data_IF_030861811094
#
_entry.id   IF_030861811094
#
_cell.length_a   1.000
_cell.length_b   1.000
_cell.length_c   1.000
_cell.angle_alpha   90.00
_cell.angle_beta   90.00
_cell.angle_gamma   90.00
#
_symmetry.space_group_name_H-M   'P 1'
#
loop_
_entity.id
_entity.type
_entity.pdbx_description
1 polymer ?
#
# COMPACT_ATOMS: atom_id res chain seq x y z
N UNK A 1 -25.21 -11.83 26.04
CA UNK A 1 -25.51 -10.81 27.47
C UNK A 1 -24.17 -10.64 28.26
N UNK A 2 -23.11 -11.46 28.21
CA UNK A 2 -22.29 -10.36 29.23
C UNK A 2 -21.86 -8.55 29.02
N UNK A 3 -21.68 -8.80 27.52
CA UNK A 3 -20.99 -7.52 27.26
C UNK A 3 -22.11 -6.66 27.14
N UNK A 4 -23.19 -6.99 26.90
CA UNK A 4 -24.88 -6.12 27.40
C UNK A 4 -24.54 -5.17 29.05
N UNK A 5 -24.41 -6.27 29.79
CA UNK A 5 -23.93 -5.88 31.04
C UNK A 5 -22.95 -5.11 31.32
N UNK A 6 -21.77 -5.25 30.56
CA UNK A 6 -20.62 -4.42 30.63
C UNK A 6 -20.88 -2.75 29.88
N UNK A 7 -22.12 -2.75 29.02
CA UNK A 7 -22.43 -1.69 28.44
C UNK A 7 -23.74 -0.64 29.33
N UNK A 8 -24.15 -1.32 31.06
CA UNK A 8 -24.61 -0.99 31.53
C UNK A 8 -26.05 -0.96 31.19
N UNK A 9 -26.50 -1.69 30.16
CA UNK A 9 -28.08 -2.11 29.89
C UNK A 9 -28.28 -1.06 28.90
N UNK A 10 -27.08 -0.24 28.19
CA UNK A 10 -27.25 1.23 27.42
C UNK A 10 -27.13 0.90 26.26
N UNK A 11 -27.71 1.72 25.07
CA UNK A 11 -27.75 1.93 23.75
C UNK A 11 -26.11 2.54 23.70
N UNK A 12 -24.88 2.16 23.20
CA UNK A 12 -23.57 2.67 22.35
C UNK A 12 -23.84 3.67 21.72
N UNK A 13 -25.16 3.91 20.74
CA UNK A 13 -24.93 4.94 20.10
C UNK A 13 -25.97 6.53 20.37
N UNK A 14 -26.75 6.28 21.65
CA UNK A 14 -28.09 7.17 21.98
C UNK A 14 -28.35 6.83 23.59
N UNK A 15 -27.30 6.38 24.09
CA UNK A 15 -27.73 6.30 25.74
C UNK A 15 -29.11 5.99 26.52
N UNK A 16 -29.70 4.93 25.59
CA UNK A 16 -30.99 5.11 25.95
C UNK A 16 -31.39 3.18 26.93
N UNK A 17 -30.90 3.43 27.95
CA UNK A 17 -31.20 2.44 28.83
C UNK A 17 -32.14 1.22 28.54
N UNK A 18 -32.09 -0.34 28.57
CA UNK A 18 -32.99 -1.12 28.35
C UNK A 18 -33.57 -1.81 29.60
N UNK A 19 -34.59 -2.32 29.96
CA UNK A 19 -34.15 -3.58 31.01
C UNK A 19 -34.25 -4.88 30.35
N UNK A 20 -33.24 -5.84 30.92
CA UNK A 20 -32.51 -6.71 30.79
C UNK A 20 -32.96 -7.83 30.29
N UNK A 21 -34.88 -7.94 30.23
CA UNK A 21 -35.26 -8.84 29.64
C UNK A 21 -35.71 -8.40 28.33
N UNK A 22 -35.36 -6.88 27.55
CA UNK A 22 -35.36 -6.73 26.22
C UNK A 22 -33.62 -6.51 25.85
N UNK A 23 -33.28 -6.74 26.07
CA UNK A 23 -31.67 -6.72 25.96
C UNK A 23 -31.14 -7.65 24.39
N UNK A 24 -31.67 -8.54 24.30
CA UNK A 24 -31.97 -9.61 23.25
C UNK A 24 -32.55 -8.68 21.87
N UNK A 25 -33.40 -7.73 21.61
CA UNK A 25 -33.66 -6.56 20.78
C UNK A 25 -32.57 -5.83 20.29
N UNK A 26 -31.67 -5.73 20.94
CA UNK A 26 -30.46 -4.65 20.59
C UNK A 26 -29.68 -5.37 19.54
N UNK A 27 -29.06 -4.89 18.31
CA UNK A 27 -28.56 -5.17 17.76
C UNK A 27 -26.74 -4.89 17.56
N UNK A 28 -25.82 -6.18 16.92
CA UNK A 28 -24.26 -5.91 17.88
C UNK A 28 -23.64 -5.16 16.49
N UNK A 29 -22.74 -4.22 16.37
CA UNK A 29 -22.10 -3.46 15.93
C UNK A 29 -20.63 -4.12 15.25
N UNK A 30 -20.46 -5.14 14.39
CA UNK A 30 -19.22 -5.80 14.15
C UNK A 30 -17.77 -4.72 14.12
N UNK A 31 -18.17 -3.63 14.16
CA UNK A 31 -16.88 -2.65 13.94
C UNK A 31 -16.38 -1.87 14.95
N UNK A 32 -17.89 -1.75 15.87
CA UNK A 32 -17.19 -1.21 17.61
C UNK A 32 -17.55 -2.24 18.64
N UNK A 33 -17.80 -3.13 18.13
CA UNK A 33 -17.57 -3.84 19.58
C UNK A 33 -18.90 -4.18 20.08
N UNK A 34 -20.11 -3.17 19.67
CA UNK A 34 -20.77 -2.86 20.75
C UNK A 34 -22.21 -3.45 20.24
N UNK A 35 -23.32 -3.00 21.52
CA UNK A 35 -24.54 -3.07 21.08
C UNK A 35 -25.71 -1.90 21.15
N UNK A 36 -25.90 -1.63 20.04
CA UNK A 36 -27.26 -0.69 19.76
C UNK A 36 -28.48 -0.81 19.29
N UNK A 37 -29.79 -0.33 19.93
CA UNK A 37 -30.97 -0.21 20.07
C UNK A 37 -31.13 -0.13 18.48
N UNK A 38 -32.30 -0.49 17.91
CA UNK A 38 -32.79 -0.78 17.01
C UNK A 38 -33.00 0.24 15.93
N UNK A 39 -33.05 1.94 16.11
CA UNK A 39 -33.17 3.30 15.87
C UNK A 39 -31.39 3.46 15.56
N UNK A 40 -30.51 3.19 16.31
CA UNK A 40 -29.38 3.76 16.11
C UNK A 40 -28.12 2.25 15.13
N UNK A 41 -28.95 1.25 14.57
CA UNK A 41 -28.34 0.12 14.11
C UNK A 41 -29.51 -0.63 13.27
N UNK A 42 -29.91 -0.09 11.59
CA UNK A 42 -30.73 -0.59 10.87
C UNK A 42 -29.94 -2.16 10.71
N UNK A 43 -29.09 -2.97 10.71
CA UNK A 43 -28.34 -3.79 9.61
C UNK A 43 -27.74 -3.50 8.79
N UNK A 44 -27.29 -2.22 8.87
CA UNK A 44 -26.64 -1.75 7.12
C UNK A 44 -25.45 -2.78 7.33
N UNK A 45 -24.84 -3.43 6.10
CA UNK A 45 -23.77 -3.82 5.93
C UNK A 45 -22.32 -3.64 5.75
N UNK A 46 -21.51 -3.52 5.75
CA UNK A 46 -20.41 -2.82 5.84
C UNK A 46 -18.91 -4.02 6.15
N UNK A 47 -17.84 -3.56 4.96
CA UNK A 47 -16.52 -4.28 5.40
C UNK A 47 -16.10 -3.74 6.50
N UNK A 48 -15.18 -4.49 7.23
CA UNK A 48 -14.39 -3.82 8.54
C UNK A 48 -13.23 -4.11 8.29
N UNK A 49 -12.79 -2.68 8.06
CA UNK A 49 -10.68 -3.06 8.47
C UNK A 49 -10.22 -3.65 9.45
N UNK A 50 -10.64 -3.73 10.06
CA UNK A 50 -9.69 -4.49 11.16
C UNK A 50 -9.42 -5.95 11.15
N UNK A 51 -10.54 -6.47 10.25
CA UNK A 51 -11.22 -8.02 9.86
C UNK A 51 -9.93 -7.98 8.23
N UNK A 52 -10.11 -7.09 7.32
CA UNK A 52 -9.20 -7.30 5.85
C UNK A 52 -7.55 -7.11 6.56
N UNK A 53 -7.62 -6.25 7.53
CA UNK A 53 -5.98 -5.78 7.50
C UNK A 53 -5.21 -7.19 8.83
N UNK A 54 -6.36 -7.75 9.08
CA UNK A 54 -5.79 -8.67 10.33
C UNK A 54 -6.32 -10.72 9.36
N UNK A 55 -7.13 -10.68 8.81
CA UNK A 55 -7.44 -11.71 8.48
C UNK A 55 -7.73 -12.11 6.57
N UNK A 56 -7.60 -11.12 6.40
CA UNK A 56 -8.17 -10.78 4.95
C UNK A 56 -9.24 -10.70 4.34
N UNK A 57 -10.31 -10.43 5.22
CA UNK A 57 -11.97 -11.08 4.94
C UNK A 57 -12.46 -9.86 4.53
N UNK A 58 -13.04 -9.86 3.92
CA UNK A 58 -13.89 -8.40 3.42
C UNK A 58 -15.48 -8.79 3.40
N UNK A 59 -15.92 -9.85 3.60
CA UNK A 59 -17.41 -9.88 4.10
C UNK A 59 -17.69 -9.04 4.67
N UNK A 60 -19.25 -8.57 4.31
CA UNK A 60 -19.75 -7.60 4.96
C UNK A 60 -20.57 -7.84 5.91
N UNK A 61 -20.59 -6.99 7.13
CA UNK A 61 -21.19 -7.40 8.47
C UNK A 61 -21.50 -6.47 8.97
N UNK A 62 -22.72 -6.83 9.76
CA UNK A 62 -23.73 -5.78 10.03
C UNK A 62 -22.80 -4.79 11.18
N UNK A 63 -23.57 -3.04 11.15
CA UNK A 63 -22.68 -2.12 11.35
C UNK A 63 -23.90 -1.32 12.23
N UNK A 64 -23.53 -0.33 13.31
CA UNK A 64 -24.57 0.13 13.26
C UNK A 64 -24.61 1.42 12.24
N UNK A 65 -25.26 2.36 12.20
CA UNK A 65 -25.64 3.30 11.56
C UNK A 65 -24.37 4.59 11.33
N UNK A 66 -23.74 4.76 12.24
CA UNK A 66 -22.33 5.79 12.55
C UNK A 66 -21.72 5.16 12.12
N UNK A 67 -21.00 3.98 12.24
CA UNK A 67 -20.20 2.97 12.03
C UNK A 67 -20.19 2.93 10.47
N UNK A 68 -21.12 2.57 9.46
CA UNK A 68 -22.03 2.49 8.47
C UNK A 68 -21.03 4.06 7.61
N UNK A 69 -21.81 5.34 8.21
CA UNK A 69 -21.55 6.41 7.62
C UNK A 69 -19.82 6.92 7.68
N UNK A 70 -19.37 5.80 8.89
CA UNK A 70 -18.01 6.14 9.15
C UNK A 70 -16.95 5.66 7.73
N UNK A 71 -17.40 4.55 7.85
CA UNK A 71 -16.84 3.58 6.94
C UNK A 71 -16.92 4.02 5.55
N UNK A 72 -18.13 4.17 5.27
CA UNK A 72 -17.95 4.57 3.66
C UNK A 72 -17.59 6.44 3.47
N UNK A 73 -17.89 7.12 4.53
CA UNK A 73 -16.32 8.44 4.40
C UNK A 73 -14.99 7.91 4.17
N UNK A 74 -14.05 7.13 4.97
CA UNK A 74 -13.41 6.44 4.97
C UNK A 74 -12.84 5.94 3.95
N UNK A 75 -13.38 5.47 3.08
CA UNK A 75 -13.00 4.08 1.77
C UNK A 75 -11.90 4.53 1.42
N UNK A 76 -12.17 5.87 1.00
CA UNK A 76 -10.70 5.73 0.00
C UNK A 76 -9.44 6.39 0.22
N UNK A 77 -9.73 6.84 1.42
CA UNK A 77 -8.56 7.88 2.21
C UNK A 77 -7.25 6.51 2.42
N UNK A 78 -6.15 6.95 1.94
CA UNK A 78 -4.94 6.20 2.37
C UNK A 78 -4.52 6.44 3.36
N UNK A 79 -5.26 5.14 4.44
CA UNK A 79 -5.02 5.24 5.86
C UNK A 79 -3.85 4.11 6.71
N UNK A 80 -3.39 2.96 5.60
CA UNK A 80 -3.62 2.19 6.05
C UNK A 80 -1.98 1.84 5.33
N UNK A 81 -1.35 1.73 6.44
CA UNK A 81 0.29 0.67 6.63
C UNK A 81 0.25 -0.87 7.14
N UNK A 82 -0.70 -1.44 6.03
CA UNK A 82 -0.57 -2.84 6.12
C UNK A 82 0.35 -4.09 6.89
N UNK A 83 1.43 -3.55 6.20
CA UNK A 83 2.40 -4.72 6.43
C UNK A 83 3.55 -4.13 7.41
N UNK A 84 3.10 -3.18 8.05
CA UNK A 84 3.33 -2.60 9.38
C UNK A 84 2.43 -3.00 10.49
N UNK A 85 1.08 -2.83 9.87
CA UNK A 85 0.30 -3.72 11.57
C UNK A 85 0.02 -4.97 11.25
N UNK A 86 0.33 -5.17 9.97
CA UNK A 86 0.19 -7.34 9.79
C UNK A 86 1.35 -7.29 9.29
N UNK A 87 2.79 -7.96 10.28
CA UNK A 87 3.76 -8.65 9.48
C UNK A 87 3.28 -9.99 8.59
N UNK A 88 2.38 -10.50 8.60
CA UNK A 88 1.88 -11.91 8.30
C UNK A 88 0.74 -12.02 6.59
N UNK A 89 0.53 -10.78 6.67
CA UNK A 89 -0.88 -10.12 5.57
C UNK A 89 -0.33 -10.27 4.24
N UNK A 90 0.98 -10.43 3.98
CA UNK A 90 1.58 -10.85 2.55
C UNK A 90 1.47 -12.46 2.55
N UNK A 91 1.00 -13.26 3.29
CA UNK A 91 0.77 -14.48 3.21
C UNK A 91 -0.53 -14.80 3.02
N UNK A 92 -1.58 -14.23 2.71
CA UNK A 92 -2.81 -14.36 2.89
C UNK A 92 -3.27 -13.51 1.50
N UNK A 93 -2.45 -12.83 0.62
CA UNK A 93 -2.84 -12.86 -0.88
C UNK A 93 -1.74 -12.79 -1.94
N UNK A 94 -1.53 -13.19 -2.52
CA UNK A 94 -0.25 -12.95 -3.61
C UNK A 94 -0.50 -11.81 -4.79
N UNK A 95 -1.62 -11.31 -4.91
CA UNK A 95 -2.24 -10.47 -5.70
C UNK A 95 -1.88 -8.86 -4.96
N UNK A 96 -1.56 -9.16 -3.08
CA UNK A 96 -1.26 -8.30 -2.38
C UNK A 96 0.39 -8.41 -2.28
N UNK A 97 1.02 -8.74 -2.34
CA UNK A 97 2.84 -9.37 -3.03
C UNK A 97 2.77 -8.29 -4.35
N UNK A 98 2.29 -8.91 -5.00
CA UNK A 98 2.02 -8.72 -6.51
C UNK A 98 2.62 -6.79 -6.67
N UNK A 99 0.97 -6.59 -6.24
CA UNK A 99 0.42 -4.83 -5.90
C UNK A 99 1.70 -4.16 -5.49
N UNK A 100 1.90 -4.56 -4.21
CA UNK A 100 3.15 -3.73 -3.95
C UNK A 100 4.26 -3.83 -4.24
N UNK A 101 4.70 -4.60 -5.23
CA UNK A 101 5.97 -4.75 -6.34
C UNK A 101 5.68 -3.94 -6.99
N UNK A 102 4.59 -4.15 -7.87
CA UNK A 102 4.19 -2.80 -9.04
C UNK A 102 5.02 -1.25 -8.85
N UNK A 103 3.67 -1.33 -7.38
CA UNK A 103 3.39 0.13 -6.48
C UNK A 103 5.13 0.59 -6.71
N UNK A 104 6.12 -0.20 -5.81
CA UNK A 104 7.26 0.10 -5.58
C UNK A 104 8.61 0.03 -6.78
N UNK A 105 8.01 -0.78 -7.98
CA UNK A 105 8.91 -0.29 -9.28
C UNK A 105 8.37 1.08 -9.22
N UNK A 106 7.48 1.55 -10.11
CA UNK A 106 6.48 2.51 -10.36
C UNK A 106 6.99 4.04 -9.46
N UNK A 107 6.67 3.79 -8.35
CA UNK A 107 8.17 4.86 -7.22
C UNK A 107 9.20 5.13 -7.55
N UNK A 108 9.80 4.10 -8.06
CA UNK A 108 11.14 4.11 -8.40
C UNK A 108 11.64 4.72 -10.12
N UNK A 109 10.84 4.11 -10.99
CA UNK A 109 10.30 4.79 -12.01
C UNK A 109 9.81 6.12 -12.31
N UNK A 110 8.62 6.77 -11.60
CA UNK A 110 8.30 8.24 -11.97
C UNK A 110 8.94 9.18 -12.02
N UNK A 111 9.93 9.42 -10.95
CA UNK A 111 10.73 10.79 -11.70
C UNK A 111 11.49 10.40 -12.73
N UNK A 112 11.76 9.06 -13.01
CA UNK A 112 13.16 8.70 -14.33
C UNK A 112 12.02 9.12 -15.51
N UNK A 113 10.60 8.89 -15.37
CA UNK A 113 9.44 8.90 -16.76
C UNK A 113 9.32 10.34 -16.72
N UNK A 114 9.06 10.72 -15.74
CA UNK A 114 7.73 12.54 -15.59
C UNK A 114 9.52 13.58 -16.12
N UNK A 115 10.56 12.99 -16.04
CA UNK A 115 11.50 13.75 -16.42
C UNK A 115 12.13 13.92 -17.81
N UNK A 116 11.66 12.58 -18.28
CA UNK A 116 12.47 12.03 -20.17
C UNK A 116 10.50 12.71 -20.93
N UNK A 117 11.19 13.67 -21.45
CA UNK A 117 10.80 14.64 -22.58
C UNK A 117 10.36 13.58 -23.64
N UNK A 118 10.73 12.32 -23.77
CA UNK A 118 10.23 11.67 -25.09
C UNK A 118 9.29 10.49 -23.99
N UNK A 119 8.45 11.27 -22.99
CA UNK A 119 7.70 9.82 -22.31
C UNK A 119 6.06 10.16 -22.53
N UNK A 120 5.93 12.03 -22.87
CA UNK A 120 4.55 12.53 -22.70
C UNK A 120 3.20 11.67 -22.84
N UNK A 121 3.12 10.73 -23.18
CA UNK A 121 1.95 9.66 -23.31
C UNK A 121 1.90 8.53 -21.62
N UNK A 122 2.95 8.03 -21.34
CA UNK A 122 3.07 7.64 -20.18
C UNK A 122 3.22 8.78 -19.31
N UNK A 123 3.74 9.79 -19.10
CA UNK A 123 3.48 10.82 -18.04
C UNK A 123 1.85 10.72 -17.47
N UNK A 124 1.19 10.94 -19.17
CA UNK A 124 -0.35 11.49 -18.66
C UNK A 124 -1.07 10.04 -18.10
N UNK A 125 -0.57 9.01 -18.36
CA UNK A 125 -0.97 7.81 -17.56
C UNK A 125 -0.42 7.65 -16.20
N UNK A 126 0.44 8.17 -15.94
CA UNK A 126 1.30 8.32 -13.97
C UNK A 126 0.21 9.34 -13.82
N UNK A 127 0.27 10.97 -14.24
CA UNK A 127 -0.66 11.90 -13.67
C UNK A 127 -1.95 11.73 -13.56
N UNK A 128 -2.49 10.89 -14.14
CA UNK A 128 -3.61 10.45 -13.96
C UNK A 128 -3.67 9.33 -12.96
N UNK A 129 -2.90 8.97 -12.31
CA UNK A 129 -2.80 8.17 -11.28
C UNK A 129 -3.09 8.98 -9.39
N UNK A 130 -3.44 8.49 -8.81
CA UNK A 130 -3.86 8.94 -7.53
C UNK A 130 -2.53 9.09 -6.88
N UNK A 131 -2.16 10.26 -6.33
CA UNK A 131 -0.39 10.41 -6.14
C UNK A 131 0.08 9.95 -5.09
N UNK A 132 -0.58 9.20 -3.98
CA UNK A 132 0.11 8.34 -2.77
C UNK A 132 0.69 6.59 -3.35
N UNK A 133 -0.54 6.29 -4.57
CA UNK A 133 -0.12 4.98 -4.79
C UNK A 133 1.24 4.97 -5.38
N UNK A 134 1.73 6.36 -5.93
CA UNK A 134 2.95 6.34 -6.88
C UNK A 134 4.39 6.70 -5.80
N UNK A 135 3.68 7.65 -4.76
CA UNK A 135 4.60 8.30 -3.78
C UNK A 135 4.51 6.86 -2.75
N UNK A 136 4.03 6.49 -1.88
CA UNK A 136 4.31 5.86 -0.87
C UNK A 136 3.68 4.50 -1.05
N UNK A 137 4.38 3.73 -1.86
CA UNK A 137 3.70 2.22 -2.16
C UNK A 137 3.46 1.31 -1.04
N UNK A 138 3.56 1.79 0.37
CA UNK A 138 3.17 1.19 1.90
C UNK A 138 1.91 1.47 2.27
N UNK A 139 1.13 2.22 1.93
CA UNK A 139 0.10 2.97 2.24
C UNK A 139 -1.56 2.56 1.12
N UNK A 140 -2.44 2.11 1.47
CA UNK A 140 -3.64 2.02 1.56
C UNK A 140 -4.74 2.20 1.96
N UNK A 141 -5.63 2.47 0.85
CA UNK A 141 -6.86 2.67 1.29
C UNK A 141 -7.79 1.37 1.37
N UNK A 142 -9.22 1.35 2.19
CA UNK A 142 -10.22 0.05 1.62
C UNK A 142 -10.42 0.19 0.30
N UNK A 143 -10.35 0.82 -0.56
CA UNK A 143 -11.19 0.78 -1.92
C UNK A 143 -9.20 -0.12 -2.58
N UNK A 144 -8.48 0.97 -2.52
CA UNK A 144 -7.22 -0.35 -2.73
C UNK A 144 -7.28 -1.63 -2.63
N UNK A 145 -7.71 -2.37 -1.28
CA UNK A 145 -7.70 -3.65 -0.89
C UNK A 145 -8.32 -4.35 -1.53
N UNK A 146 -9.66 -3.87 -1.81
CA UNK A 146 -10.79 -4.53 -2.74
C UNK A 146 -10.46 -4.52 -4.32
N UNK A 147 -9.97 -3.70 -4.77
CA UNK A 147 -9.14 -3.64 -6.21
C UNK A 147 -8.09 -4.88 -5.75
N UNK A 148 -7.06 -5.07 -4.77
CA UNK A 148 -5.93 -5.72 -5.02
C UNK A 148 -6.86 -7.25 -4.98
N UNK A 149 -7.86 -7.24 -3.97
CA UNK A 149 -8.68 -9.19 -4.07
C UNK A 149 -9.13 -8.96 -5.05
N UNK A 150 -9.12 -8.22 -5.94
CA UNK A 150 -10.62 -8.43 -7.41
C UNK A 150 -9.54 -8.71 -8.87
N UNK A 151 -8.18 -8.29 -8.12
CA UNK A 151 -6.75 -8.30 -9.40
C UNK A 151 -6.94 -6.84 -10.28
N UNK A 152 -7.92 -6.33 -10.27
CA UNK A 152 -8.09 -4.27 -10.89
C UNK A 152 -6.73 -4.05 -10.57
N UNK A 153 -6.78 -3.86 -9.58
CA UNK A 153 -5.41 -2.73 -9.33
C UNK A 153 -3.98 -3.56 -10.04
N UNK A 154 -3.84 -5.10 -9.89
CA UNK A 154 -2.72 -5.49 -10.76
C UNK A 154 -2.89 -5.32 -12.11
N UNK A 155 -4.03 -5.49 -12.75
CA UNK A 155 -4.10 -5.88 -13.78
C UNK A 155 -3.15 -4.07 -14.38
N UNK A 156 -4.41 -2.81 -13.89
CA UNK A 156 -3.86 -1.83 -13.76
C UNK A 156 -2.08 -1.34 -14.17
N UNK A 157 -1.80 -1.70 -12.59
CA UNK A 157 -0.57 -1.44 -12.35
C UNK A 157 0.70 -2.13 -13.36
N UNK A 158 0.24 -3.00 -14.00
CA UNK A 158 1.16 -4.22 -14.21
C UNK A 158 1.04 -3.60 -15.90
N UNK A 159 0.06 -2.77 -16.60
CA UNK A 159 0.50 -2.79 -17.97
C UNK A 159 1.31 -1.30 -17.83
N UNK A 160 1.08 -0.34 -16.75
CA UNK A 160 1.71 0.99 -16.38
C UNK A 160 3.70 0.53 -15.74
N UNK A 161 3.80 -0.59 -15.69
CA UNK A 161 4.89 -1.28 -15.13
C UNK A 161 5.91 -1.19 -16.33
N UNK A 162 4.85 -2.16 -17.29
CA UNK A 162 5.40 -2.79 -18.46
C UNK A 162 5.35 -1.28 -19.40
N UNK A 163 4.91 -0.64 -19.80
CA UNK A 163 4.54 0.38 -20.34
C UNK A 163 6.17 1.46 -20.73
N UNK A 164 6.66 1.78 -18.96
CA UNK A 164 7.67 2.39 -18.20
C UNK A 164 9.05 1.56 -18.90
N UNK A 165 8.93 0.11 -18.23
CA UNK A 165 10.20 -0.78 -18.49
C UNK A 165 10.44 -0.45 -20.08
N UNK A 166 9.35 -0.86 -20.86
CA UNK A 166 9.68 -0.47 -22.39
C UNK A 166 10.34 0.65 -22.92
N UNK A 167 9.61 2.06 -22.25
CA UNK A 167 9.93 2.82 -22.94
C UNK A 167 11.97 3.07 -22.15
N UNK A 168 12.11 2.87 -21.29
CA UNK A 168 13.53 2.73 -20.62
C UNK A 168 14.30 2.32 -20.84
N UNK A 169 14.02 1.06 -21.74
CA UNK A 169 14.97 0.09 -22.56
C UNK A 169 15.36 0.75 -23.63
N UNK A 170 14.00 1.25 -24.27
CA UNK A 170 14.30 2.11 -25.60
C UNK A 170 14.69 3.07 -25.87
N UNK A 171 14.48 4.27 -24.92
CA UNK A 171 15.07 5.45 -24.68
C UNK A 171 16.07 5.84 -24.64
N UNK A 172 17.25 6.41 -25.69
CA UNK A 172 18.17 7.03 -25.54
C UNK A 172 18.96 8.19 -23.72
N UNK A 173 17.49 8.60 -24.03
CA UNK A 173 17.61 9.56 -22.62
C UNK A 173 16.84 9.02 -21.26
N UNK A 174 16.59 8.00 -21.03
CA UNK A 174 16.59 7.34 -19.76
C UNK A 174 17.51 6.02 -19.96
N UNK A 175 18.09 5.19 -20.89
CA UNK A 175 19.53 4.81 -20.50
C UNK A 175 20.60 5.36 -20.61
N UNK A 176 20.80 6.98 -21.18
CA UNK A 176 22.26 7.61 -20.58
C UNK A 176 21.70 7.92 -18.90
N UNK A 177 20.79 7.76 -18.26
CA UNK A 177 20.54 8.39 -17.06
C UNK A 177 20.18 7.17 -16.01
N UNK A 178 20.80 5.44 -17.00
CA UNK A 178 20.83 4.49 -16.06
C UNK A 178 22.16 4.43 -15.09
N UNK A 179 22.21 3.12 -14.78
CA UNK A 179 23.26 3.14 -13.87
C UNK A 179 24.27 1.85 -13.97
N UNK A 180 25.71 2.56 -13.98
CA UNK A 180 26.67 0.93 -14.43
C UNK A 180 27.31 0.47 -13.24
N UNK A 181 27.30 -0.90 -12.92
CA UNK A 181 27.60 -1.46 -11.54
C UNK A 181 29.31 -0.84 -11.09
N UNK A 182 29.72 -0.13 -10.20
CA UNK A 182 30.72 0.44 -10.43
C UNK A 182 32.26 -0.82 -9.71
N UNK A 183 31.12 -1.71 -9.12
CA UNK A 183 32.16 -3.22 -8.83
C UNK A 183 32.53 -4.29 -10.05
N UNK A 184 31.83 -4.12 -10.81
CA UNK A 184 32.15 -5.11 -12.13
C UNK A 184 32.55 -4.41 -13.21
N UNK A 185 33.11 -5.21 -13.72
CA UNK A 185 33.32 -4.98 -14.76
C UNK A 185 32.21 -4.72 -16.31
N UNK A 186 30.71 -5.20 -16.21
CA UNK A 186 30.11 -5.55 -16.75
C UNK A 186 29.29 -3.79 -17.03
N UNK A 187 29.28 -3.21 -17.73
CA UNK A 187 29.04 -2.15 -18.95
C UNK A 187 27.00 -2.19 -19.37
N UNK A 188 26.36 -3.16 -18.32
CA UNK A 188 25.10 -3.25 -18.88
C UNK A 188 24.34 -2.46 -18.00
N UNK A 189 23.77 -1.49 -18.55
CA UNK A 189 23.02 -0.15 -17.79
C UNK A 189 21.94 -1.42 -16.86
N UNK A 190 21.99 -0.58 -15.69
CA UNK A 190 20.81 -1.45 -14.38
C UNK A 190 20.35 -0.09 -14.07
N UNK A 191 18.78 -0.44 -13.56
CA UNK A 191 17.79 0.67 -13.36
C UNK A 191 17.34 0.67 -11.66
N UNK A 192 17.01 1.19 -10.97
CA UNK A 192 16.50 0.89 -9.37
C UNK A 192 14.93 0.20 -9.48
N UNK A 193 14.69 -0.24 -10.50
CA UNK A 193 13.12 -1.01 -10.58
C UNK A 193 13.33 -2.67 -10.89
N UNK A 194 14.37 -2.71 -11.10
CA UNK A 194 15.30 -3.95 -11.72
C UNK A 194 15.40 -4.74 -10.55
N UNK A 195 14.44 -4.72 -9.14
CA UNK A 195 14.02 -5.18 -7.90
C UNK A 195 15.14 -6.73 -7.87
N UNK A 196 15.01 -7.27 -8.64
CA UNK A 196 15.53 -9.20 -8.59
C UNK A 196 17.22 -8.92 -8.64
N UNK A 197 17.73 -8.44 -9.25
CA UNK A 197 19.02 -7.82 -9.93
C UNK A 197 19.77 -6.99 -9.42
N UNK A 198 19.24 -5.60 -9.17
CA UNK A 198 19.47 -4.71 -8.62
C UNK A 198 19.51 -4.18 -7.14
N UNK A 199 20.31 -3.66 -6.81
CA UNK A 199 20.19 -3.13 -4.85
C UNK A 199 20.65 -1.84 -4.96
N UNK A 200 19.90 -1.05 -4.62
CA UNK A 200 19.80 0.65 -4.64
C UNK A 200 20.93 0.92 -2.86
N UNK A 201 21.22 2.09 -3.29
CA UNK A 201 21.60 2.35 -1.72
C UNK A 201 20.70 3.90 -1.19
N UNK A 202 20.66 3.19 0.04
CA UNK A 202 19.84 4.21 0.96
C UNK A 202 20.26 5.52 0.61
N UNK A 203 21.68 5.84 1.07
CA UNK A 203 22.40 7.50 1.06
C UNK A 203 22.36 7.95 -0.26
N UNK A 204 23.09 7.61 -0.83
CA UNK A 204 23.96 7.81 -2.30
C UNK A 204 22.69 7.67 -3.40
N UNK A 205 21.82 6.79 -3.27
CA UNK A 205 20.79 6.35 -4.37
C UNK A 205 21.70 5.84 -5.34
N UNK A 206 22.58 5.86 -5.71
CA UNK A 206 23.96 4.59 -6.65
C UNK A 206 22.82 3.34 -6.46
N UNK A 207 22.69 2.60 -7.91
CA UNK A 207 22.47 1.07 -7.87
C UNK A 207 23.62 0.39 -8.06
N UNK A 208 23.55 -0.91 -7.73
CA UNK A 208 24.79 -2.00 -7.93
C UNK A 208 24.38 -3.45 -8.20
N UNK A 209 24.37 -4.16 -8.60
CA UNK A 209 23.89 -5.51 -9.20
C UNK A 209 24.03 -6.54 -7.54
N UNK A 210 22.97 -7.03 -7.38
CA UNK A 210 22.47 -7.59 -5.82
C UNK A 210 23.88 -8.59 -5.54
N UNK A 211 24.15 -8.59 -6.71
CA UNK A 211 25.50 -10.11 -6.08
C UNK A 211 26.38 -9.34 -6.17
N UNK A 212 26.95 -8.33 -6.57
CA UNK A 212 28.28 -7.37 -6.55
C UNK A 212 28.00 -6.40 -4.89
N UNK A 213 27.32 -6.20 -4.70
CA UNK A 213 26.97 -5.43 -3.18
C UNK A 213 25.97 -5.82 -2.60
N UNK A 214 25.84 -6.17 -1.25
CA UNK A 214 24.98 -6.89 -0.63
C UNK A 214 24.94 -5.67 0.80
N UNK A 215 23.71 -5.03 0.37
CA UNK A 215 23.34 -3.46 1.08
C UNK A 215 23.30 -3.34 2.59
N UNK A 216 23.07 -4.61 3.25
CA UNK A 216 22.62 -4.83 4.94
C UNK A 216 24.18 -5.12 5.58
N UNK A 217 25.31 -5.36 4.71
CA UNK A 217 26.97 -5.36 5.44
C UNK A 217 27.64 -4.88 4.94
N UNK A 218 27.54 -4.02 4.21
CA UNK A 218 28.89 -3.38 3.25
C UNK A 218 28.92 -2.12 2.94
N UNK A 219 29.17 -0.99 3.38
CA UNK A 219 29.89 0.69 3.26
C UNK A 219 29.72 0.36 1.27
N UNK A 220 28.67 1.45 1.43
CA UNK A 220 28.54 1.82 -0.62
C UNK A 220 29.74 2.52 -0.52
N UNK A 221 30.86 1.77 -1.80
CA UNK A 221 31.53 2.73 -1.95
C UNK A 221 31.98 3.90 -3.11
N UNK A 222 30.23 4.56 -2.93
CA UNK A 222 30.31 6.00 -3.46
C UNK A 222 30.72 6.92 -2.18
N UNK A 223 29.42 5.98 -0.98
CA UNK A 223 29.32 6.80 -0.22
C UNK A 223 30.44 7.46 0.61
N UNK A 224 31.80 6.09 0.18
CA UNK A 224 32.99 6.21 1.36
C UNK A 224 33.88 7.08 0.29
N UNK A 225 34.02 7.09 -0.85
CA UNK A 225 34.62 8.23 -1.80
C UNK A 225 34.16 9.90 -1.66
N UNK A 226 32.63 10.03 -1.51
CA UNK A 226 32.20 11.29 -0.67
C UNK A 226 32.47 11.75 0.66
N UNK A 227 32.83 10.90 1.43
CA UNK A 227 32.72 10.93 2.53
C UNK A 227 34.40 11.11 2.70
N UNK A 228 34.99 10.72 2.08
CA UNK A 228 36.51 11.36 2.05
C UNK A 228 36.80 12.31 1.60
N UNK A 229 36.51 12.65 0.43
CA UNK A 229 36.16 14.21 -0.11
C UNK A 229 35.91 15.58 0.84
N UNK A 230 34.84 15.08 1.42
CA UNK A 230 34.25 16.16 2.12
C UNK A 230 35.36 16.01 3.50
N UNK A 231 36.14 15.01 3.89
CA UNK A 231 36.45 15.44 5.35
C UNK A 231 38.45 15.69 4.97
N UNK A 232 38.81 15.59 3.41
CA UNK A 232 39.91 15.83 2.74
C UNK A 232 40.09 17.63 2.54
#
# INVERSE_FOLDING_TARGET
MQLMAKQNYRCAGCGMRVAPQYASRFRYCDYLGRYFCTGCHTNQLAVIPGRVLQKWDFTRYPVSNFSYRLLEQMFVDPLFRIFELNKNISKRSKNLVLSRKYRLGLHYMKDFVMTCRFAETIQDYLENETPYLLNDPEVYSMLDLVNVRSGQMNNRLKCLVEMCCRHTSECELCLARGFICEVCDDSHIIFPWQLRNVTRCSKCKTCFHTKCWKSRNESCPKCIRLYNRRNS
#
